data_IF_355717625179
#
_entry.id   IF_355717625179
#
_cell.length_a   1.000
_cell.length_b   1.000
_cell.length_c   1.000
_cell.angle_alpha   90.00
_cell.angle_beta   90.00
_cell.angle_gamma   90.00
#
_symmetry.space_group_name_H-M   'P 1'
#
loop_
_entity.id
_entity.type
_entity.pdbx_description
1 polymer ?
#
# COMPACT_ATOMS: atom_id res chain seq x y z
N UNK A 1 -6.61 13.50 -1.92
CA UNK A 1 -5.47 13.31 -1.30
C UNK A 1 -5.86 13.27 0.16
N UNK A 2 -4.93 13.12 1.22
CA UNK A 2 -5.32 13.27 2.36
C UNK A 2 -3.87 14.39 3.11
N UNK A 3 -4.79 15.39 3.62
CA UNK A 3 -4.03 16.31 4.34
C UNK A 3 -4.09 16.19 5.98
N UNK A 4 -2.79 17.18 6.00
CA UNK A 4 -2.61 17.12 7.98
C UNK A 4 -3.67 17.45 8.72
N UNK A 5 -4.66 17.99 8.21
CA UNK A 5 -5.89 17.76 9.32
C UNK A 5 -6.90 16.76 9.54
N UNK A 6 -6.37 15.70 8.55
CA UNK A 6 -7.36 14.45 8.20
C UNK A 6 -8.36 14.40 7.38
N UNK A 7 -8.51 15.37 6.86
CA UNK A 7 -9.20 15.77 5.77
C UNK A 7 -9.24 14.60 4.13
N UNK A 8 -10.09 14.85 3.49
CA UNK A 8 -9.92 14.11 2.06
C UNK A 8 -9.98 15.52 1.02
N UNK A 9 -9.11 15.61 0.24
CA UNK A 9 -9.47 16.21 -0.90
C UNK A 9 -9.19 15.90 -2.27
N UNK A 10 -10.05 15.90 -3.11
CA UNK A 10 -10.07 15.93 -4.65
C UNK A 10 -8.43 16.33 -5.15
N UNK A 11 -7.93 15.97 -5.91
CA UNK A 11 -7.10 16.74 -6.02
C UNK A 11 -7.34 17.44 -7.86
N UNK A 12 -7.03 18.80 -8.00
CA UNK A 12 -7.40 19.73 -9.11
C UNK A 12 -6.81 18.92 -10.37
N UNK A 13 -5.54 18.39 -10.67
CA UNK A 13 -4.83 16.85 -11.63
C UNK A 13 -4.01 15.76 -10.76
N UNK A 14 -4.51 14.73 -11.80
CA UNK A 14 -3.68 13.69 -11.11
C UNK A 14 -1.75 14.17 -11.32
N UNK A 15 -1.23 13.93 -10.49
CA UNK A 15 0.54 14.29 -11.02
C UNK A 15 0.61 12.74 -11.89
N UNK A 16 0.22 11.99 -12.03
CA UNK A 16 0.68 10.89 -13.39
C UNK A 16 -0.32 10.97 -14.52
N UNK A 17 -1.73 11.70 -14.98
CA UNK A 17 -2.07 12.15 -15.94
C UNK A 17 -1.38 12.01 -16.94
N UNK A 18 -0.01 13.42 -17.06
CA UNK A 18 0.59 13.63 -17.59
C UNK A 18 1.70 12.42 -18.51
N UNK A 19 1.49 11.58 -17.72
CA UNK A 19 3.08 10.67 -18.06
C UNK A 19 1.71 9.29 -18.08
N UNK A 20 0.35 8.80 -18.24
CA UNK A 20 -0.38 7.40 -18.94
C UNK A 20 -0.08 6.94 -19.87
N UNK A 21 0.69 7.85 -20.61
CA UNK A 21 1.02 7.02 -22.22
C UNK A 21 2.51 6.31 -21.89
N UNK A 22 2.98 6.47 -21.36
CA UNK A 22 4.54 6.15 -21.18
C UNK A 22 3.82 4.62 -20.49
N UNK A 23 4.16 3.69 -21.24
CA UNK A 23 3.83 1.86 -21.00
C UNK A 23 4.48 1.24 -20.27
N UNK A 24 5.48 2.06 -19.21
CA UNK A 24 5.83 1.69 -18.30
C UNK A 24 5.50 2.46 -16.78
N UNK A 25 4.65 1.87 -16.17
CA UNK A 25 4.38 2.50 -14.64
C UNK A 25 5.32 3.27 -14.13
N UNK A 26 6.70 2.46 -14.06
CA UNK A 26 8.18 2.31 -13.66
C UNK A 26 8.48 3.87 -14.15
N UNK A 27 8.56 4.17 -15.05
CA UNK A 27 8.89 5.56 -16.20
C UNK A 27 8.00 7.00 -15.94
N UNK A 28 6.83 6.24 -15.84
CA UNK A 28 5.89 7.44 -15.20
C UNK A 28 5.68 8.06 -14.21
N UNK A 29 5.76 6.93 -12.69
CA UNK A 29 5.98 7.44 -11.90
C UNK A 29 7.51 8.33 -11.13
N UNK A 30 8.35 7.86 -12.03
CA UNK A 30 9.96 8.33 -11.99
C UNK A 30 10.44 9.62 -12.61
N UNK A 31 8.88 9.95 -13.94
CA UNK A 31 8.74 10.81 -14.59
C UNK A 31 8.01 11.99 -13.77
N UNK A 32 7.26 11.59 -13.08
CA UNK A 32 6.49 12.53 -12.11
C UNK A 32 7.33 13.04 -10.81
N UNK A 33 8.58 12.63 -10.84
CA UNK A 33 9.50 12.58 -9.30
C UNK A 33 9.32 11.96 -8.21
N UNK A 34 8.93 10.84 -8.31
CA UNK A 34 8.30 9.60 -7.23
C UNK A 34 9.88 8.70 -7.64
N UNK A 35 9.96 8.31 -6.35
CA UNK A 35 10.80 7.38 -5.61
C UNK A 35 9.83 6.79 -4.65
N UNK A 36 10.37 5.65 -4.91
CA UNK A 36 10.22 4.33 -3.77
C UNK A 36 10.79 4.61 -2.61
N UNK A 37 10.18 4.82 -1.35
CA UNK A 37 10.57 5.32 -0.18
C UNK A 37 10.32 4.18 0.95
N UNK A 38 9.53 3.74 0.68
CA UNK A 38 9.39 1.90 1.19
C UNK A 38 8.14 1.32 0.78
N UNK A 39 7.89 0.04 1.59
CA UNK A 39 6.69 -0.72 1.24
C UNK A 39 6.59 -1.45 2.77
N UNK A 40 4.73 -1.76 2.56
CA UNK A 40 4.59 -2.60 3.78
C UNK A 40 3.50 -4.13 3.56
N UNK A 41 4.41 -5.02 3.56
CA UNK A 41 3.94 -6.25 2.98
C UNK A 41 4.82 -6.40 1.29
N UNK A 42 4.53 -7.38 0.98
CA UNK A 42 5.33 -8.01 -0.58
C UNK A 42 4.29 -8.57 -1.20
N UNK A 43 4.36 -8.39 -2.47
CA UNK A 43 2.90 -9.05 -3.19
C UNK A 43 2.92 -10.69 -3.50
N UNK A 44 4.39 -11.17 -2.85
CA UNK A 44 4.29 -12.65 -2.86
C UNK A 44 3.70 -13.59 -1.29
N UNK A 45 3.76 -12.69 -0.20
CA UNK A 45 3.43 -12.83 0.85
C UNK A 45 1.75 -12.45 1.41
N UNK A 46 1.26 -11.44 0.87
CA UNK A 46 0.36 -10.61 1.50
C UNK A 46 -1.08 -10.29 0.26
N UNK A 47 -1.96 -10.72 0.83
CA UNK A 47 -3.03 -10.35 -0.54
C UNK A 47 -3.06 -9.14 -0.69
N UNK A 48 -3.00 -7.94 0.59
CA UNK A 48 -2.78 -6.58 0.20
C UNK A 48 -1.56 -6.36 0.87
N UNK A 49 -1.14 -5.02 0.00
CA UNK A 49 0.06 -4.58 0.36
C UNK A 49 0.32 -2.94 0.03
N UNK A 50 1.41 -2.64 0.92
CA UNK A 50 1.51 -1.06 0.39
C UNK A 50 2.82 -0.52 -0.62
N UNK A 51 2.95 0.27 -1.64
CA UNK A 51 3.83 0.84 -1.55
C UNK A 51 4.26 2.30 -1.58
N UNK A 52 4.68 2.92 -0.86
CA UNK A 52 4.74 4.79 -0.58
C UNK A 52 6.54 4.77 -1.28
N UNK A 53 5.63 5.86 -2.24
CA UNK A 53 6.63 7.04 -2.91
C UNK A 53 6.57 8.24 -2.54
N UNK A 54 7.60 8.74 -2.64
CA UNK A 54 8.22 10.07 -2.17
C UNK A 54 8.37 10.76 -3.24
N UNK A 55 7.91 11.70 -3.81
CA UNK A 55 8.45 12.73 -4.26
C UNK A 55 9.53 13.59 -3.90
N UNK A 56 10.63 13.48 -5.03
CA UNK A 56 11.95 13.86 -4.92
C UNK A 56 12.11 15.19 -5.76
N UNK A 57 12.48 16.31 -5.89
CA UNK A 57 12.55 16.98 -6.95
C UNK A 57 11.96 19.15 -6.55
N UNK A 58 12.18 19.65 -7.70
CA UNK A 58 12.02 21.11 -7.72
C UNK A 58 11.33 21.82 -6.61
N UNK A 59 11.79 22.76 -5.50
CA UNK A 59 11.19 23.15 -4.22
C UNK A 59 9.29 23.79 -4.84
N UNK A 60 8.99 23.84 -6.09
CA UNK A 60 8.14 24.56 -7.07
C UNK A 60 6.71 23.29 -7.27
N UNK A 61 7.11 21.84 -6.75
CA UNK A 61 6.07 21.07 -7.02
C UNK A 61 5.53 20.72 -6.05
N UNK A 62 4.78 21.34 -5.00
CA UNK A 62 4.19 21.91 -4.03
C UNK A 62 3.40 20.65 -2.91
N UNK A 63 2.56 20.01 -4.18
CA UNK A 63 1.81 19.11 -3.65
C UNK A 63 1.83 17.92 -4.48
N UNK A 64 0.75 16.47 -4.66
CA UNK A 64 1.16 16.02 -3.78
C UNK A 64 2.98 15.49 -2.92
N UNK A 65 3.20 15.03 -1.74
CA UNK A 65 4.64 15.33 -1.58
C UNK A 65 4.82 13.20 -1.24
N UNK A 66 3.59 13.01 -0.54
CA UNK A 66 3.73 11.26 -0.97
C UNK A 66 2.64 10.98 -1.89
N UNK A 67 2.92 9.76 -2.96
CA UNK A 67 2.01 8.74 -2.93
C UNK A 67 2.12 7.12 -2.82
N UNK A 68 0.93 6.89 -2.50
CA UNK A 68 0.85 5.67 -1.60
C UNK A 68 0.11 4.94 -2.60
N UNK A 69 0.44 3.54 -3.46
CA UNK A 69 -0.27 2.63 -4.21
C UNK A 69 -0.66 1.42 -2.64
N UNK A 70 -1.70 1.57 -3.23
CA UNK A 70 -2.70 -0.11 -2.19
C UNK A 70 -2.54 -1.60 -3.60
N UNK A 71 -2.15 -2.06 -2.98
CA UNK A 71 -2.17 -3.31 -4.11
C UNK A 71 -2.81 -4.18 -3.53
N UNK A 72 -3.92 -4.93 -4.40
CA UNK A 72 -4.12 -6.41 -4.01
C UNK A 72 -4.18 -7.31 -5.08
N UNK A 73 -4.24 -8.74 -5.29
CA UNK A 73 -3.85 -9.63 -6.31
C UNK A 73 -3.82 -9.16 -7.53
N UNK A 74 -5.18 -8.42 -7.78
CA UNK A 74 -5.34 -7.75 -9.54
C UNK A 74 -5.15 -6.63 -9.98
N UNK A 75 -5.69 -5.76 -8.37
CA UNK A 75 -6.34 -4.14 -8.74
C UNK A 75 -4.76 -3.39 -7.50
N UNK A 76 -4.97 -2.19 -8.16
CA UNK A 76 -4.18 -1.49 -7.63
C UNK A 76 -5.44 0.13 -7.24
N UNK A 77 -5.01 1.19 -6.37
CA UNK A 77 -5.39 1.95 -6.39
C UNK A 77 -4.27 3.18 -5.91
N UNK A 78 -4.19 4.11 -6.31
CA UNK A 78 -3.21 5.04 -6.19
C UNK A 78 -4.47 6.36 -5.35
N UNK A 79 -3.51 6.27 -4.11
CA UNK A 79 -4.08 7.48 -3.27
C UNK A 79 -2.68 8.43 -2.56
N UNK A 80 -2.72 9.71 -2.62
CA UNK A 80 -2.02 11.19 -1.85
C UNK A 80 -1.96 11.35 -1.22
N UNK A 81 -0.86 11.67 -0.15
CA UNK A 81 -0.65 12.33 0.80
C UNK A 81 0.04 13.63 0.95
N UNK A 82 -0.41 14.70 1.46
CA UNK A 82 0.06 15.87 1.18
C UNK A 82 1.68 16.38 1.86
N UNK A 83 1.74 15.47 2.82
CA UNK A 83 2.68 15.59 3.51
C UNK A 83 3.15 14.48 4.05
N UNK A 84 4.11 14.47 5.23
CA UNK A 84 4.74 13.14 6.00
C UNK A 84 3.69 12.66 7.22
N UNK A 85 2.87 13.65 8.14
CA UNK A 85 2.48 13.69 8.66
C UNK A 85 0.89 13.00 8.48
N UNK A 86 0.72 13.41 7.16
CA UNK A 86 -0.75 12.82 6.71
C UNK A 86 -0.41 11.26 6.01
N UNK A 87 0.54 11.55 5.65
CA UNK A 87 0.78 9.79 5.29
C UNK A 87 1.24 8.73 6.31
N UNK A 88 1.73 9.49 7.43
CA UNK A 88 1.77 8.27 8.55
C UNK A 88 0.26 7.93 9.47
N UNK A 89 -0.44 9.22 9.24
CA UNK A 89 -1.57 8.98 9.87
C UNK A 89 -2.73 7.92 8.97
N UNK A 90 -2.24 8.26 7.20
CA UNK A 90 -3.01 7.00 6.46
C UNK A 90 -2.31 5.53 6.78
N UNK A 91 -1.23 5.62 6.99
CA UNK A 91 -0.14 4.46 7.79
C UNK A 91 -1.20 3.44 9.08
N UNK A 92 -1.48 4.15 9.84
CA UNK A 92 -1.86 4.46 11.22
C UNK A 92 -3.30 3.32 10.89
N UNK A 93 -4.15 4.49 9.93
CA UNK A 93 -5.44 4.35 10.01
C UNK A 93 -5.74 2.97 9.01
N UNK A 94 -4.70 2.89 8.09
CA UNK A 94 -4.55 0.97 7.42
C UNK A 94 -4.05 -0.04 8.01
N UNK A 95 -2.98 -0.06 9.07
CA UNK A 95 -2.63 -0.60 9.55
C UNK A 95 -3.13 -2.24 10.56
N UNK A 96 -4.49 -2.00 10.79
CA UNK A 96 -5.27 -3.25 11.24
C UNK A 96 -5.46 -3.82 10.00
N UNK A 97 -5.92 -3.16 8.94
CA UNK A 97 -6.54 -3.99 7.56
C UNK A 97 -5.41 -4.55 7.18
N UNK A 98 -4.58 -4.21 6.97
CA UNK A 98 -2.74 -4.82 6.58
C UNK A 98 -2.81 -5.83 7.00
N UNK A 99 -2.42 -6.07 8.49
CA UNK A 99 -2.66 -7.05 9.57
C UNK A 99 -3.24 -7.81 9.63
N UNK A 100 -4.56 -7.71 9.70
CA UNK A 100 -6.11 -8.64 9.39
C UNK A 100 -5.67 -9.36 8.13
N UNK A 101 -5.17 -8.71 6.93
CA UNK A 101 -5.03 -9.17 5.49
C UNK A 101 -4.15 -10.27 5.79
N UNK A 102 -2.41 -9.93 5.96
CA UNK A 102 -1.88 -11.02 6.67
C UNK A 102 -1.89 -12.27 7.70
N UNK A 103 -2.87 -11.67 8.57
CA UNK A 103 -3.18 -12.93 9.60
C UNK A 103 -4.53 -14.07 8.65
N UNK A 104 -5.42 -13.28 7.77
CA UNK A 104 -5.91 -13.88 7.23
C UNK A 104 -5.17 -15.03 6.27
N UNK A 105 -4.23 -14.51 5.03
CA UNK A 105 -3.74 -15.44 4.44
C UNK A 105 -2.45 -16.79 5.04
N UNK A 106 -1.99 -16.04 6.33
CA UNK A 106 -1.38 -17.05 7.11
C UNK A 106 -2.33 -18.52 7.65
N UNK A 107 -3.42 -18.03 7.81
CA UNK A 107 -4.45 -18.98 8.38
C UNK A 107 -4.92 -19.92 7.35
N UNK A 108 -5.47 -18.86 6.01
CA UNK A 108 -5.22 -19.49 4.56
C UNK A 108 -4.53 -20.87 4.25
N UNK A 109 -3.32 -20.25 4.28
CA UNK A 109 -2.03 -21.51 3.95
C UNK A 109 -1.82 -22.71 4.80
N UNK A 110 -1.89 -22.51 6.58
CA UNK A 110 -1.92 -23.38 7.51
C UNK A 110 -3.02 -24.00 7.44
N UNK A 111 -4.54 -23.81 6.79
CA UNK A 111 -5.35 -24.68 6.35
C UNK A 111 -5.39 -25.18 5.10
N UNK A 112 -4.21 -25.51 4.36
CA UNK A 112 -3.99 -26.04 3.10
C UNK A 112 -3.48 -27.49 4.19
N UNK A 113 -5.00 -28.78 3.52
CA UNK A 113 -4.80 -30.13 3.58
C UNK A 113 -3.90 -30.93 3.41
N UNK A 114 -2.93 -30.43 2.64
CA UNK A 114 -1.70 -30.74 2.14
C UNK A 114 -0.04 -31.08 3.71
N UNK A 115 -0.30 -29.79 4.17
CA UNK A 115 0.29 -29.87 5.51
C UNK A 115 -0.44 -30.50 6.93
N UNK A 116 -0.14 -31.82 6.52
CA UNK A 116 -0.25 -32.60 8.01
C UNK A 116 -0.49 -32.80 9.17
N UNK A 117 0.80 -31.56 9.46
CA UNK A 117 1.25 -30.38 11.23
C UNK A 117 1.10 -28.76 10.83
N UNK A 118 -0.13 -28.87 10.41
CA UNK A 118 -0.83 -26.91 10.16
C UNK A 118 -1.01 -26.54 12.35
N UNK A 119 -0.67 -25.50 12.14
CA UNK A 119 -1.51 -24.79 13.63
C UNK A 119 -2.55 -25.28 14.13
N UNK A 120 -3.99 -25.42 12.67
CA UNK A 120 -5.04 -25.65 12.81
C UNK A 120 -4.93 -27.21 13.62
N UNK A 121 -3.94 -28.14 13.34
CA UNK A 121 -3.62 -29.51 13.75
C UNK A 121 -3.71 -29.02 15.73
N UNK A 122 -2.68 -27.64 15.54
CA UNK A 122 -2.12 -27.60 17.36
C UNK A 122 -3.08 -27.43 17.72
N UNK A 123 -4.44 -26.30 17.37
CA UNK A 123 -5.39 -25.36 17.58
C UNK A 123 -6.70 -26.48 18.39
N UNK A 124 -6.69 -27.62 17.50
CA UNK A 124 -7.46 -28.68 17.89
C UNK A 124 -7.04 -29.25 18.68
N UNK A 125 -5.67 -29.81 18.77
CA UNK A 125 -5.22 -30.61 20.24
C UNK A 125 -5.68 -29.81 21.33
N UNK A 126 -5.62 -28.33 21.53
CA UNK A 126 -5.75 -27.93 22.90
C UNK A 126 -7.29 -27.56 22.96
N UNK A 127 -8.07 -27.57 22.50
CA UNK A 127 -9.96 -27.55 22.75
C UNK A 127 -10.57 -28.80 22.35
N UNK A 128 -9.77 -29.85 22.73
CA UNK A 128 -9.87 -31.68 22.67
C UNK A 128 -9.55 -31.69 24.26
#
# INVERSE_FOLDING_TARGET
>A
MLTTDGSWNQLEADPLEPYEELNDWDEGVKAAGYHRWSSFGCRDDNPLWLEVYRRYGKPELTVPLFMIVVSARHHYEVVYAESLPAMMDLQARWAPALQAAAVTELLGRLDDPRTKHGFAGLVRSVLT
#
